data_IF_833415734483
#
_entry.id   IF_833415734483
#
_cell.length_a   1.000
_cell.length_b   1.000
_cell.length_c   1.000
_cell.angle_alpha   90.00
_cell.angle_beta   90.00
_cell.angle_gamma   90.00
#
_symmetry.space_group_name_H-M   'P 1'
#
loop_
_entity.id
_entity.type
_entity.pdbx_description
1 polymer ?
#
# COMPACT_ATOMS: atom_id res chain seq x y z
N UNK A 1 -16.73 -11.02 6.37
CA UNK A 1 -16.24 -9.97 7.70
C UNK A 1 -15.36 -8.95 7.44
N UNK A 2 -15.45 -7.49 8.89
CA UNK A 2 -14.50 -6.93 8.23
C UNK A 2 -12.89 -6.56 8.80
N UNK A 3 -12.06 -6.80 7.63
CA UNK A 3 -10.99 -6.37 8.26
C UNK A 3 -10.15 -5.80 9.11
N UNK A 4 -9.17 -6.27 9.71
CA UNK A 4 -8.43 -5.47 10.61
C UNK A 4 -7.33 -4.31 10.29
N UNK A 5 -7.45 -3.27 11.13
CA UNK A 5 -6.39 -1.99 10.84
C UNK A 5 -5.78 -1.71 12.18
N UNK A 6 -4.79 -1.72 11.79
CA UNK A 6 -3.53 -1.59 13.31
C UNK A 6 -2.89 0.17 12.91
N UNK A 7 -3.38 1.08 13.83
CA UNK A 7 -2.66 2.48 13.16
C UNK A 7 -1.59 3.01 14.48
N UNK A 8 -0.24 3.34 13.80
CA UNK A 8 0.62 3.55 14.64
C UNK A 8 1.15 4.80 13.88
N UNK A 9 1.88 5.62 15.36
CA UNK A 9 2.55 6.83 14.02
C UNK A 9 3.68 6.47 13.08
N UNK A 10 3.49 6.70 11.89
CA UNK A 10 4.00 6.71 11.01
C UNK A 10 3.97 5.13 9.85
N UNK A 11 3.35 4.85 10.71
CA UNK A 11 2.63 3.05 10.02
C UNK A 11 1.50 3.03 10.23
N UNK A 12 0.42 2.41 9.14
CA UNK A 12 -0.91 1.93 8.54
C UNK A 12 -0.68 0.32 8.65
N UNK A 13 -1.66 -0.78 9.35
CA UNK A 13 -1.36 -1.90 9.06
C UNK A 13 -2.77 -2.37 8.64
N UNK A 14 -3.04 -3.20 7.59
CA UNK A 14 -4.20 -3.59 6.65
C UNK A 14 -4.40 -5.12 7.20
N UNK A 15 -4.59 -5.96 7.79
CA UNK A 15 -4.81 -7.37 8.00
C UNK A 15 -6.01 -7.86 7.29
N UNK A 16 -6.01 -8.63 6.18
CA UNK A 16 -6.83 -8.67 4.69
C UNK A 16 -7.96 -10.26 5.73
N UNK A 17 -8.79 -10.69 5.71
CA UNK A 17 -9.65 -11.72 6.19
C UNK A 17 -10.05 -12.89 4.67
N UNK A 18 -9.76 -11.78 3.24
CA UNK A 18 -10.35 -12.26 2.09
C UNK A 18 -9.42 -11.30 1.50
N UNK A 19 -9.39 -12.02 -0.36
CA UNK A 19 -8.80 -11.08 -1.02
C UNK A 19 -9.51 -9.98 -1.69
N UNK A 20 -9.06 -8.47 -1.43
CA UNK A 20 -9.69 -7.83 -1.79
C UNK A 20 -10.40 -8.07 -3.72
N UNK A 21 -11.39 -7.37 -3.95
CA UNK A 21 -11.47 -7.88 -4.86
C UNK A 21 -11.24 -6.24 -5.77
N UNK A 22 -11.58 -6.50 -7.01
CA UNK A 22 -10.67 -4.94 -7.94
C UNK A 22 -10.05 -4.09 -7.24
N UNK A 23 -10.25 -2.51 -7.49
CA UNK A 23 -9.68 -1.65 -7.10
C UNK A 23 -10.57 -0.69 -5.60
N UNK A 24 -9.94 -1.21 -4.56
CA UNK A 24 -10.26 -0.46 -3.49
C UNK A 24 -9.44 0.84 -2.81
N UNK A 25 -10.73 1.93 -2.30
CA UNK A 25 -9.50 2.73 -1.90
C UNK A 25 -9.47 2.64 -0.14
N UNK A 26 -8.07 3.54 0.30
CA UNK A 26 -8.76 3.57 1.61
C UNK A 26 -9.66 3.80 2.61
N UNK A 27 -10.85 4.59 2.07
CA UNK A 27 -11.68 4.59 2.79
C UNK A 27 -13.07 3.85 2.58
N UNK A 28 -12.27 2.96 1.58
CA UNK A 28 -13.78 1.59 1.84
C UNK A 28 -13.08 0.52 2.58
N UNK A 29 -11.93 1.05 3.14
CA UNK A 29 -11.17 0.27 4.16
C UNK A 29 -11.70 0.66 5.65
N UNK A 30 -12.39 1.77 5.51
CA UNK A 30 -12.67 2.62 6.50
C UNK A 30 -11.84 3.64 7.55
N UNK A 31 -10.50 4.18 7.01
CA UNK A 31 -9.89 5.24 6.91
C UNK A 31 -10.42 6.23 6.63
N UNK A 32 -10.06 7.13 7.59
CA UNK A 32 -10.60 8.66 7.22
C UNK A 32 -9.31 9.53 7.17
N UNK A 33 -9.14 10.09 6.63
CA UNK A 33 -8.10 11.27 6.24
C UNK A 33 -7.14 11.79 7.69
N UNK A 34 -7.86 11.82 8.89
CA UNK A 34 -6.72 12.35 9.82
C UNK A 34 -6.01 10.88 10.59
N UNK A 35 -6.75 9.49 9.97
CA UNK A 35 -5.80 8.57 10.28
C UNK A 35 -4.47 8.54 9.31
N UNK A 36 -4.51 8.98 8.29
CA UNK A 36 -2.93 9.60 7.02
C UNK A 36 -2.76 10.31 7.10
N UNK A 37 -2.45 11.08 8.25
CA UNK A 37 -1.63 11.87 8.36
C UNK A 37 -0.16 11.51 9.44
N UNK A 38 1.14 11.64 8.45
CA UNK A 38 2.07 11.70 8.81
C UNK A 38 3.12 12.49 9.33
N UNK A 39 3.27 13.09 10.30
CA UNK A 39 4.09 14.15 10.77
C UNK A 39 5.34 14.24 10.22
N UNK A 40 6.85 13.05 10.28
CA UNK A 40 7.95 12.52 10.24
C UNK A 40 7.78 12.35 8.88
N UNK A 41 6.95 12.69 7.89
CA UNK A 41 7.07 12.20 6.37
C UNK A 41 7.47 10.27 6.04
N UNK A 42 7.52 9.98 6.83
CA UNK A 42 7.73 8.64 7.08
C UNK A 42 6.16 8.00 6.97
N UNK A 43 6.00 7.41 5.47
CA UNK A 43 4.97 6.57 5.38
C UNK A 43 5.41 5.14 5.01
N UNK A 44 4.57 4.37 6.66
CA UNK A 44 4.17 2.74 6.43
C UNK A 44 3.21 1.94 6.01
N UNK A 45 2.77 1.44 4.90
CA UNK A 45 1.96 0.98 4.66
C UNK A 45 1.89 -0.59 4.79
N UNK A 46 1.50 -1.47 5.55
CA UNK A 46 1.46 -2.38 5.87
C UNK A 46 0.28 -3.63 5.36
N UNK A 47 0.64 -4.24 4.14
CA UNK A 47 -0.68 -5.25 3.68
C UNK A 47 -0.68 -6.54 4.01
N UNK A 48 -1.05 -7.05 4.94
CA UNK A 48 -0.98 -8.66 5.47
C UNK A 48 -2.36 -8.91 5.46
N UNK A 49 -1.79 -10.24 4.17
CA UNK A 49 -2.34 -11.49 3.72
C UNK A 49 -1.91 -12.76 4.06
N UNK A 50 -1.61 -13.02 5.56
CA UNK A 50 -1.03 -14.28 5.99
C UNK A 50 -2.27 -14.93 6.23
N UNK A 51 -3.53 -14.51 7.28
CA UNK A 51 -4.25 -15.31 6.83
C UNK A 51 -5.60 -15.81 5.44
N UNK A 52 -5.10 -14.93 4.77
CA UNK A 52 -5.56 -16.00 3.21
C UNK A 52 -4.61 -17.08 2.59
N UNK A 53 -5.61 -18.35 2.32
CA UNK A 53 -4.67 -19.64 2.09
C UNK A 53 -4.40 -18.82 0.54
N UNK A 54 -2.88 -19.70 0.52
CA UNK A 54 -2.40 -19.17 -0.71
C UNK A 54 -3.13 -19.60 -1.97
N UNK A 55 -3.12 -18.59 -2.96
CA UNK A 55 -3.90 -18.51 -4.56
C UNK A 55 -4.10 -17.42 -4.85
N UNK A 56 -3.04 -16.18 -4.71
CA UNK A 56 -2.76 -15.06 -5.08
C UNK A 56 -2.86 -14.70 -6.76
N UNK A 57 -4.00 -15.46 -7.80
CA UNK A 57 -4.05 -15.28 -8.88
C UNK A 57 -4.00 -14.04 -9.45
N UNK A 58 -3.39 -12.73 -9.62
CA UNK A 58 -3.50 -11.27 -9.85
C UNK A 58 -3.73 -11.39 -11.28
N UNK A 59 -4.65 -11.13 -11.76
CA UNK A 59 -5.42 -11.34 -12.86
C UNK A 59 -4.49 -10.05 -13.66
N UNK A 60 -4.43 -8.65 -12.87
CA UNK A 60 -4.08 -7.49 -13.37
C UNK A 60 -2.73 -7.21 -12.41
N UNK A 61 -1.90 -6.12 -13.43
CA UNK A 61 -0.50 -5.73 -12.24
C UNK A 61 -0.91 -5.03 -11.38
N UNK A 62 -0.59 -5.16 -10.45
CA UNK A 62 -1.50 -4.77 -9.03
C UNK A 62 -0.13 -3.71 -8.62
N UNK A 63 -1.37 -2.65 -9.04
CA UNK A 63 -1.17 -1.51 -8.53
C UNK A 63 -1.52 -0.55 -6.79
N UNK A 64 -0.92 0.66 -6.69
CA UNK A 64 -1.12 1.33 -5.49
C UNK A 64 -1.04 2.71 -6.15
N UNK A 65 -1.93 3.44 -5.80
CA UNK A 65 -2.32 4.96 -6.17
C UNK A 65 -2.00 5.64 -4.92
N UNK A 66 -1.45 6.76 -4.64
CA UNK A 66 -1.53 7.16 -3.18
C UNK A 66 -1.33 8.86 -3.87
N UNK A 67 -2.68 9.68 -3.42
CA UNK A 67 -2.69 10.80 -3.49
C UNK A 67 -2.38 11.55 -2.28
N UNK A 68 -2.24 13.02 -1.96
CA UNK A 68 -1.85 13.80 -0.97
C UNK A 68 -2.21 14.65 -1.28
N UNK A 69 -2.31 15.64 0.59
CA UNK A 69 -2.56 17.26 -0.14
C UNK A 69 -1.74 18.12 -0.75
N UNK A 70 -0.21 17.96 -0.11
CA UNK A 70 1.05 18.42 0.02
C UNK A 70 1.53 18.46 -1.40
N UNK A 71 2.04 19.18 -2.02
CA UNK A 71 2.84 19.47 -3.26
C UNK A 71 4.62 18.83 -2.82
N UNK A 72 5.00 17.60 -3.75
CA UNK A 72 6.22 17.18 -2.86
C UNK A 72 7.23 17.05 -4.11
N UNK A 73 8.22 17.39 -3.96
CA UNK A 73 9.04 17.99 -5.35
C UNK A 73 9.72 16.09 -5.87
N UNK A 74 10.26 15.67 -4.48
CA UNK A 74 10.70 14.32 -5.12
C UNK A 74 10.39 13.54 -3.57
N UNK A 75 9.93 11.82 -3.73
CA UNK A 75 9.58 11.08 -2.99
C UNK A 75 10.15 9.80 -3.42
N UNK A 76 11.10 9.23 -1.96
CA UNK A 76 11.28 7.77 -2.63
C UNK A 76 10.55 6.90 -1.82
N UNK A 77 10.27 5.85 -2.92
CA UNK A 77 9.47 4.73 -2.61
C UNK A 77 10.08 3.26 -2.88
N UNK A 78 9.82 2.28 -1.64
CA UNK A 78 10.29 0.75 -1.61
C UNK A 78 9.02 0.58 -1.78
N UNK A 79 9.08 -0.70 -1.95
CA UNK A 79 7.54 -1.69 -1.92
C UNK A 79 8.41 -3.10 -1.98
N UNK A 80 8.14 -3.87 -0.54
CA UNK A 80 9.14 -5.16 -0.35
C UNK A 80 7.42 -5.95 -0.31
N UNK A 81 7.43 -7.52 -1.34
CA UNK A 81 6.65 -8.79 -0.76
C UNK A 81 7.73 -9.64 -0.52
N UNK A 82 7.19 -10.54 0.99
CA UNK A 82 8.27 -11.03 1.73
C UNK A 82 9.26 -10.95 1.34
N UNK A 83 9.60 -9.69 2.53
CA UNK A 83 11.27 -9.02 2.31
C UNK A 83 11.98 -8.69 1.12
N UNK A 84 11.27 -9.18 -0.01
CA UNK A 84 11.73 -8.89 -1.75
C UNK A 84 11.64 -7.41 -2.09
N UNK A 85 12.17 -6.51 -3.06
CA UNK A 85 11.64 -5.34 -3.61
C UNK A 85 10.95 -5.86 -4.82
N UNK A 86 9.28 -5.43 -4.96
CA UNK A 86 8.57 -6.25 -6.31
C UNK A 86 8.13 -4.80 -7.15
N UNK A 87 8.83 -3.62 -6.14
CA UNK A 87 7.95 -2.29 -7.30
C UNK A 87 8.89 -2.16 -8.44
N UNK A 88 7.86 -1.99 -9.53
CA UNK A 88 8.70 -2.16 -11.17
C UNK A 88 8.57 -1.26 -11.61
N UNK A 89 7.57 -0.04 -11.74
CA UNK A 89 7.84 1.35 -12.13
C UNK A 89 7.00 2.33 -11.20
N UNK A 90 7.84 3.28 -10.67
CA UNK A 90 7.15 4.65 -10.15
C UNK A 90 6.37 5.60 -11.71
N UNK A 91 5.59 6.56 -11.03
CA UNK A 91 5.11 7.82 -11.21
C UNK A 91 4.62 8.65 -10.65
N UNK A 92 5.42 9.84 -10.36
CA UNK A 92 5.38 10.82 -9.39
C UNK A 92 4.84 11.62 -10.04
N UNK A 93 3.37 12.49 -9.44
CA UNK A 93 3.09 13.57 -10.10
C UNK A 93 2.81 14.57 -9.13
N UNK A 94 3.44 15.38 -8.19
CA UNK A 94 3.05 16.61 -7.42
C UNK A 94 2.41 16.19 -6.21
N UNK A 95 1.16 15.98 -6.21
CA UNK A 95 0.36 15.65 -5.37
C UNK A 95 -0.25 13.91 -5.23
N UNK A 96 0.43 13.36 -6.46
CA UNK A 96 0.45 12.08 -6.31
C UNK A 96 1.71 10.67 -6.79
N UNK A 97 1.31 10.06 -6.29
CA UNK A 97 2.75 8.60 -6.75
C UNK A 97 1.81 7.69 -7.06
N UNK A 98 1.77 7.08 -8.13
CA UNK A 98 1.06 5.31 -9.27
C UNK A 98 2.68 4.73 -8.98
N UNK A 99 2.59 3.95 -8.34
CA UNK A 99 3.61 2.65 -8.20
C UNK A 99 2.73 1.30 -9.19
N UNK A 100 3.45 1.22 -9.67
CA UNK A 100 3.16 -0.60 -10.52
C UNK A 100 4.17 -1.75 -9.79
N UNK A 101 3.54 -2.76 -9.21
CA UNK A 101 4.48 -3.87 -8.86
C UNK A 101 4.64 -4.83 -9.80
N UNK A 102 5.93 -5.83 -9.66
CA UNK A 102 6.01 -6.76 -10.52
C UNK A 102 5.36 -8.05 -10.47
N UNK A 103 4.05 -8.30 -11.19
CA UNK A 103 3.17 -9.52 -10.80
C UNK A 103 3.77 -10.71 -10.80
N UNK A 104 5.05 -11.24 -11.29
CA UNK A 104 5.69 -12.25 -11.90
C UNK A 104 6.13 -12.33 -10.48
N UNK A 105 7.32 -11.48 -9.82
CA UNK A 105 7.88 -11.74 -8.36
C UNK A 105 6.84 -11.94 -7.27
N UNK A 106 5.66 -10.93 -7.01
CA UNK A 106 4.77 -11.67 -6.72
C UNK A 106 4.22 -13.05 -6.41
N UNK A 107 3.95 -13.42 -7.40
CA UNK A 107 3.35 -14.98 -7.79
C UNK A 107 4.67 -15.84 -7.30
N UNK A 108 6.08 -15.47 -7.56
CA UNK A 108 7.27 -16.57 -7.16
C UNK A 108 7.39 -16.58 -5.88
N UNK A 109 7.00 -15.25 -5.32
CA UNK A 109 7.50 -14.87 -3.63
C UNK A 109 6.42 -15.39 -3.08
N UNK A 110 4.93 -16.12 -3.40
CA UNK A 110 3.83 -16.06 -2.34
C UNK A 110 4.47 -16.86 -1.82
N UNK A 111 4.20 -17.57 -0.34
CA UNK A 111 4.04 -18.47 0.83
C UNK A 111 3.05 -18.99 1.50
N UNK A 112 3.09 -20.00 2.08
CA UNK A 112 1.71 -20.69 2.38
C UNK A 112 1.24 -19.86 3.31
N UNK A 113 1.94 -19.46 4.69
CA UNK A 113 2.40 -19.05 6.08
C UNK A 113 2.06 -17.27 6.33
N UNK A 114 2.79 -16.96 5.17
CA UNK A 114 3.35 -15.41 5.31
C UNK A 114 3.33 -14.64 4.19
N UNK A 115 2.47 -13.77 3.85
CA UNK A 115 2.18 -12.55 2.81
C UNK A 115 2.46 -11.73 3.52
N UNK A 116 3.43 -11.13 3.17
CA UNK A 116 2.87 -9.63 3.61
C UNK A 116 4.05 -8.48 2.84
N UNK A 117 2.87 -7.44 1.97
CA UNK A 117 3.67 -6.34 1.32
C UNK A 117 3.92 -5.28 2.29
N UNK A 118 5.10 -4.89 2.34
CA UNK A 118 5.53 -3.64 3.15
C UNK A 118 5.78 -2.84 1.92
N UNK A 119 4.56 -1.08 2.02
CA UNK A 119 4.90 0.07 1.35
C UNK A 119 5.63 1.04 2.10
N UNK A 120 7.22 1.43 1.64
CA UNK A 120 8.04 2.62 2.86
C UNK A 120 7.85 3.57 1.86
N UNK A 121 7.41 4.86 2.55
CA UNK A 121 7.67 5.98 1.51
C UNK A 121 8.47 6.97 2.38
N UNK A 122 9.27 7.66 1.68
CA UNK A 122 10.14 9.29 2.89
C UNK A 122 9.79 10.24 1.86
N UNK A 123 8.84 11.23 2.61
CA UNK A 123 8.94 12.15 2.00
C UNK A 123 9.55 13.20 2.64
N UNK A 124 9.95 14.53 2.33
CA UNK A 124 10.50 15.59 2.16
C UNK A 124 9.91 16.62 3.81
N UNK A 125 8.99 16.21 4.18
CA UNK A 125 7.73 16.86 4.72
C UNK A 125 6.41 15.83 5.49
N UNK A 126 5.96 16.67 6.58
CA UNK A 126 4.53 15.95 6.70
C UNK A 126 3.94 15.87 5.64
N UNK A 127 3.13 14.84 5.68
CA UNK A 127 2.02 14.42 4.59
C UNK A 127 1.16 14.35 4.83
N UNK A 128 -0.28 14.57 3.97
CA UNK A 128 -1.86 14.04 4.36
C UNK A 128 -2.00 13.72 3.66
N UNK A 129 -2.34 11.98 3.44
CA UNK A 129 -2.75 11.24 2.46
C UNK A 129 -4.60 11.60 2.38
N UNK A 130 -4.94 11.43 0.76
CA UNK A 130 -6.33 11.40 1.02
C UNK A 130 -7.31 10.25 1.03
N UNK A 131 -7.94 9.63 2.18
CA UNK A 131 -8.06 8.14 1.74
C UNK A 131 -9.30 8.02 0.77
N UNK A 132 -9.66 8.80 0.05
CA UNK A 132 -11.02 8.61 -1.11
C UNK A 132 -10.08 8.00 -2.41
N UNK A 133 -9.16 9.44 -2.64
CA UNK A 133 -8.42 9.02 -3.84
C UNK A 133 -7.29 8.34 -4.12
N UNK A 134 -6.68 7.61 -2.53
CA UNK A 134 -5.23 6.73 -2.47
C UNK A 134 -6.39 5.22 -2.86
N UNK A 135 -5.54 4.18 -3.12
CA UNK A 135 -6.28 2.95 -3.39
C UNK A 135 -5.05 2.06 -3.92
N UNK A 136 -5.58 0.76 -3.46
CA UNK A 136 -4.93 -0.61 -4.58
C UNK A 136 -5.75 -1.53 -5.33
N UNK A 137 -4.94 -1.89 -6.49
CA UNK A 137 -5.55 -2.97 -7.00
C UNK A 137 -4.68 -4.06 -6.82
N UNK A 138 -4.85 -5.27 -6.36
CA UNK A 138 -3.98 -6.53 -6.03
C UNK A 138 -5.00 -7.24 -7.19
#
# INVERSE_FOLDING_TARGET
MKNSIELNQGEIKIIFKELPKGKKSFKELGFQDHDLFFEGGNVRIVFDFSPIPPQLSFFKTPTIELFYNEQMEETHWVCDFNRKTILDKKNHHGHSTILLLNRNKLNELEQRHQNILILHADFPSPVQLISSKSSFHF
#
